data_IF_900393852923
#
_entry.id   IF_900393852923
#
_cell.length_a   1.000
_cell.length_b   1.000
_cell.length_c   1.000
_cell.angle_alpha   90.00
_cell.angle_beta   90.00
_cell.angle_gamma   90.00
#
_symmetry.space_group_name_H-M   'P 1'
#
loop_
_entity.id
_entity.type
_entity.pdbx_description
1 polymer ?
#
# COMPACT_ATOMS: atom_id res chain seq x y z
N UNK A 1 -12.78 4.51 19.90
CA UNK A 1 -11.37 4.13 19.61
C UNK A 1 -11.56 4.41 18.40
N UNK A 2 -10.04 4.57 17.93
CA UNK A 2 -9.57 5.06 16.07
C UNK A 2 -9.13 3.43 15.60
N UNK A 3 -10.02 3.35 14.49
CA UNK A 3 -9.54 1.70 14.00
C UNK A 3 -8.22 2.00 13.46
N UNK A 4 -6.96 1.14 13.76
CA UNK A 4 -6.00 0.97 12.95
C UNK A 4 -6.01 0.48 11.79
N UNK A 5 -5.68 1.04 11.04
CA UNK A 5 -5.87 0.39 9.20
C UNK A 5 -4.59 0.08 9.11
N UNK A 6 -4.35 -1.31 8.57
CA UNK A 6 -3.37 -2.14 8.02
C UNK A 6 -3.17 -2.34 6.46
N UNK A 7 -2.02 -2.25 5.73
CA UNK A 7 -2.38 -2.10 4.14
C UNK A 7 -1.04 -3.62 4.36
N UNK A 8 -1.41 -4.67 3.72
CA UNK A 8 -0.53 -5.55 3.97
C UNK A 8 -0.73 -6.32 2.18
N UNK A 9 1.01 -6.50 1.73
CA UNK A 9 0.96 -6.86 0.56
C UNK A 9 1.85 -8.50 0.59
N UNK A 10 1.10 -9.54 0.12
CA UNK A 10 1.93 -11.03 -0.11
C UNK A 10 3.18 -10.48 -0.94
N UNK A 11 3.85 -11.60 -0.88
CA UNK A 11 5.22 -11.86 -1.99
C UNK A 11 4.64 -12.45 -2.78
N UNK A 12 5.15 -12.32 -4.57
CA UNK A 12 5.07 -13.11 -5.55
C UNK A 12 5.59 -13.17 -6.77
N UNK A 13 7.10 -12.35 -6.78
CA UNK A 13 7.76 -11.87 -7.62
C UNK A 13 6.95 -10.77 -8.60
N UNK A 14 7.18 -11.09 -10.04
CA UNK A 14 5.99 -10.37 -10.80
C UNK A 14 4.69 -10.30 -10.83
N UNK A 15 4.03 -11.33 -10.32
CA UNK A 15 2.75 -11.39 -9.81
C UNK A 15 2.63 -10.32 -8.66
N UNK A 16 3.66 -9.15 -8.02
CA UNK A 16 3.17 -8.18 -6.95
C UNK A 16 2.33 -7.10 -7.94
N UNK A 17 2.63 -6.64 -9.10
CA UNK A 17 2.13 -6.45 -10.40
C UNK A 17 0.46 -6.64 -10.26
N UNK A 18 0.24 -7.81 -10.15
CA UNK A 18 -1.91 -8.23 -9.83
C UNK A 18 -1.80 -7.19 -8.73
N UNK A 19 -1.31 -7.12 -7.32
CA UNK A 19 -1.65 -6.48 -6.19
C UNK A 19 -1.37 -4.55 -6.09
N UNK A 20 -0.67 -4.69 -6.51
CA UNK A 20 -0.53 -3.31 -7.39
C UNK A 20 -1.55 -2.87 -8.23
N UNK A 21 -1.89 -3.42 -9.68
CA UNK A 21 -3.22 -2.74 -9.94
C UNK A 21 -5.22 -2.67 -9.22
N UNK A 22 -4.81 -3.97 -8.81
CA UNK A 22 -5.94 -3.87 -7.67
C UNK A 22 -5.53 -2.41 -6.40
N UNK A 23 -4.54 -1.80 -6.26
CA UNK A 23 -4.45 -1.04 -5.26
C UNK A 23 -4.41 0.33 -5.76
N UNK A 24 -4.10 0.26 -7.12
CA UNK A 24 -4.46 1.44 -8.39
C UNK A 24 -6.05 1.72 -8.12
N UNK A 25 -6.75 0.55 -8.33
CA UNK A 25 -8.24 0.90 -8.35
C UNK A 25 -8.97 0.91 -7.28
N UNK A 26 -8.67 0.67 -5.87
CA UNK A 26 -8.94 1.07 -4.93
C UNK A 26 -8.70 2.65 -4.62
N UNK A 27 -8.06 3.01 -4.67
CA UNK A 27 -7.01 4.13 -4.48
C UNK A 27 -7.83 5.25 -5.62
N UNK A 28 -8.55 4.87 -6.59
CA UNK A 28 -8.97 5.62 -7.21
C UNK A 28 -10.66 5.96 -6.94
N UNK A 29 -10.97 4.33 -6.48
CA UNK A 29 -12.74 4.25 -5.49
C UNK A 29 -12.66 4.98 -4.64
N UNK A 30 -11.55 4.89 -3.70
CA UNK A 30 -11.22 5.79 -2.24
C UNK A 30 -9.90 6.37 -2.14
N UNK A 31 -9.90 7.82 -2.44
CA UNK A 31 -8.54 8.57 -3.14
C UNK A 31 -7.95 8.77 -1.47
N UNK A 32 -8.43 8.38 -0.22
CA UNK A 32 -8.05 8.23 0.69
C UNK A 32 -7.11 7.18 1.19
N UNK A 33 -7.42 6.15 0.78
CA UNK A 33 -6.96 4.98 1.39
C UNK A 33 -5.75 4.70 1.59
N UNK A 34 -4.83 5.47 0.78
CA UNK A 34 -3.22 5.04 1.07
C UNK A 34 -2.87 6.27 2.53
N UNK A 35 -3.55 7.02 2.51
CA UNK A 35 -3.43 8.46 3.83
C UNK A 35 -3.82 7.92 4.97
N UNK A 36 -5.29 7.32 4.64
CA UNK A 36 -5.64 6.87 5.97
C UNK A 36 -5.27 5.35 6.59
N UNK A 37 -4.14 4.97 5.99
CA UNK A 37 -3.30 3.52 6.32
C UNK A 37 -2.42 3.70 7.34
N UNK A 38 -2.57 3.27 7.90
CA UNK A 38 -1.50 3.80 9.45
C UNK A 38 -0.30 2.97 9.27
N UNK A 39 -0.20 1.57 8.79
CA UNK A 39 0.85 0.67 8.51
C UNK A 39 1.13 0.28 7.45
N UNK A 40 1.75 0.10 6.36
CA UNK A 40 2.01 -0.34 5.34
C UNK A 40 3.11 -1.59 5.55
N UNK A 41 2.68 -2.95 5.59
CA UNK A 41 3.50 -3.90 5.72
C UNK A 41 3.73 -4.67 4.30
N UNK A 42 4.66 -6.28 4.31
CA UNK A 42 5.16 -6.78 3.87
C UNK A 42 6.02 -7.60 3.42
N UNK A 43 5.82 -8.72 2.84
CA UNK A 43 7.17 -9.72 2.81
C UNK A 43 7.59 -9.84 0.77
N UNK A 44 9.29 -10.37 0.96
CA UNK A 44 9.58 -10.24 -0.73
C UNK A 44 9.21 -9.08 -1.06
N UNK A 45 8.22 -9.20 -2.96
CA UNK A 45 7.90 -8.44 -3.90
C UNK A 45 7.25 -7.03 -3.10
N UNK A 46 6.19 -8.37 -1.88
CA UNK A 46 5.32 -6.90 -0.76
C UNK A 46 6.07 -6.03 -0.30
N UNK A 47 7.40 -6.46 0.28
CA UNK A 47 7.99 -5.06 1.02
C UNK A 47 9.02 -4.50 0.52
N UNK A 48 8.88 -4.62 -1.20
CA UNK A 48 9.48 -3.45 -1.78
C UNK A 48 8.30 -2.75 -2.07
N UNK A 49 6.71 -3.29 -2.22
CA UNK A 49 6.06 -2.35 -3.34
C UNK A 49 5.88 -1.74 -1.57
N UNK A 50 5.39 -1.99 -0.39
CA UNK A 50 5.21 -1.34 1.07
C UNK A 50 5.71 -0.49 1.22
N UNK A 51 7.22 -0.66 0.80
CA UNK A 51 8.18 0.46 0.93
C UNK A 51 8.39 1.71 0.14
N UNK A 52 8.48 1.32 -1.40
CA UNK A 52 8.13 2.78 -1.85
C UNK A 52 6.89 3.02 -1.86
N UNK A 53 5.60 2.46 -1.50
CA UNK A 53 4.48 3.20 -0.76
C UNK A 53 5.02 4.31 0.11
N UNK A 54 5.43 3.68 1.43
CA UNK A 54 6.21 4.33 2.26
C UNK A 54 6.68 5.63 2.20
N UNK A 55 7.64 5.38 1.14
CA UNK A 55 8.34 6.56 0.60
C UNK A 55 7.61 7.57 0.38
N UNK A 56 6.86 6.98 -0.78
CA UNK A 56 6.15 7.79 -1.67
C UNK A 56 5.16 8.53 -0.52
N UNK A 57 4.28 7.75 0.56
CA UNK A 57 3.40 8.38 1.25
C UNK A 57 4.10 9.76 1.96
N UNK A 58 5.65 9.07 2.55
CA UNK A 58 6.58 10.41 3.21
C UNK A 58 6.56 12.02 2.74
N UNK A 59 6.45 11.78 1.49
CA UNK A 59 7.24 13.08 0.15
C UNK A 59 5.97 13.62 -0.34
N UNK A 60 4.40 12.62 -0.24
CA UNK A 60 3.28 13.49 -0.68
C UNK A 60 2.03 13.33 0.34
N UNK A 61 2.21 13.21 1.44
CA UNK A 61 1.55 13.84 2.22
C UNK A 61 1.51 15.40 2.41
N UNK A 62 0.76 15.82 1.85
CA UNK A 62 0.06 17.09 2.02
C UNK A 62 -0.34 17.50 3.20
#
# INVERSE_FOLDING_TARGET
MSTYKILSFCGGGIRGLMSVKMLQRLQADNPGLLQNTDMLTGCSTGAVISGFLAIYKKYNSF
#
